data_IF_761606932628
#
_entry.id   IF_761606932628
#
_cell.length_a   1.000
_cell.length_b   1.000
_cell.length_c   1.000
_cell.angle_alpha   90.00
_cell.angle_beta   90.00
_cell.angle_gamma   90.00
#
_symmetry.space_group_name_H-M   'P 1'
#
loop_
_entity.id
_entity.type
_entity.pdbx_description
1 polymer ?
#
# COMPACT_ATOMS: atom_id res chain seq x y z
N UNK A 1 14.51 -7.75 -5.26
CA UNK A 1 13.15 -7.56 -6.37
C UNK A 1 12.12 -7.37 -5.06
N UNK A 2 11.24 -6.61 -5.12
CA UNK A 2 10.15 -6.76 -4.46
C UNK A 2 9.06 -7.50 -5.23
N UNK A 3 8.83 -9.01 -5.24
CA UNK A 3 8.31 -9.63 -5.73
C UNK A 3 7.19 -10.42 -5.30
N UNK A 4 6.19 -10.49 -5.87
CA UNK A 4 4.91 -11.84 -4.85
C UNK A 4 5.00 -12.74 -5.34
N UNK A 5 6.67 -13.65 -5.16
CA UNK A 5 7.03 -14.61 -5.26
C UNK A 5 7.74 -15.08 -3.86
N UNK A 6 7.86 -13.47 -2.93
CA UNK A 6 8.52 -13.83 -1.92
C UNK A 6 7.58 -14.71 -0.77
N UNK A 7 8.21 -14.76 0.56
CA UNK A 7 6.93 -15.53 1.45
C UNK A 7 6.00 -14.67 1.70
N UNK A 8 4.97 -14.67 1.82
CA UNK A 8 3.50 -14.10 2.66
C UNK A 8 4.00 -12.98 3.40
N UNK A 9 4.75 -13.63 4.92
CA UNK A 9 4.90 -13.27 5.85
C UNK A 9 6.30 -11.99 5.78
N UNK A 10 7.62 -12.42 4.60
CA UNK A 10 8.20 -11.11 4.50
C UNK A 10 7.29 -10.19 3.87
N UNK A 11 6.59 -10.29 2.81
CA UNK A 11 5.71 -8.99 2.45
C UNK A 11 5.12 -8.21 3.35
N UNK A 12 4.67 -9.08 4.39
CA UNK A 12 4.29 -8.40 5.50
C UNK A 12 4.95 -7.60 6.40
N UNK A 13 6.29 -8.12 6.32
CA UNK A 13 7.52 -7.55 7.24
C UNK A 13 7.92 -6.32 6.10
N UNK A 14 7.85 -6.60 5.03
CA UNK A 14 8.29 -6.04 4.08
C UNK A 14 7.08 -4.73 4.01
N UNK A 15 6.09 -4.50 4.01
CA UNK A 15 5.25 -3.08 4.02
C UNK A 15 5.09 -2.53 5.09
N UNK A 16 5.38 -2.70 6.09
CA UNK A 16 5.60 -2.27 7.92
C UNK A 16 6.57 -1.71 7.95
N UNK A 17 7.75 -2.15 7.00
CA UNK A 17 9.22 -1.32 7.69
C UNK A 17 8.97 -0.41 6.07
N UNK A 18 8.56 -0.50 4.99
CA UNK A 18 8.46 0.51 4.07
C UNK A 18 7.70 1.25 4.10
N UNK A 19 6.49 1.21 5.30
CA UNK A 19 5.27 2.28 5.77
C UNK A 19 6.15 3.39 6.73
N UNK A 20 7.08 2.56 7.61
CA UNK A 20 7.62 3.00 8.97
C UNK A 20 8.75 4.51 7.74
N UNK A 21 9.60 3.50 7.00
CA UNK A 21 10.97 4.38 6.31
C UNK A 21 10.04 5.58 5.70
N UNK A 22 9.34 5.31 5.10
CA UNK A 22 7.94 6.42 4.83
C UNK A 22 7.96 7.58 5.06
N UNK A 23 8.22 7.36 6.48
CA UNK A 23 7.83 8.68 7.44
C UNK A 23 8.74 9.39 7.17
N UNK A 24 10.19 9.27 6.84
CA UNK A 24 11.35 10.02 6.45
C UNK A 24 11.47 10.61 5.88
N UNK A 25 9.91 10.95 4.84
CA UNK A 25 10.04 12.19 4.35
C UNK A 25 9.90 11.71 2.70
N UNK A 26 10.54 12.91 1.30
CA UNK A 26 10.38 12.70 0.39
C UNK A 26 11.21 11.83 -0.15
N UNK A 27 12.48 12.09 0.49
CA UNK A 27 13.98 11.47 0.04
C UNK A 27 13.43 9.79 -0.07
N UNK A 28 12.94 9.53 1.32
CA UNK A 28 12.62 7.96 1.51
C UNK A 28 11.26 7.32 0.48
N UNK A 29 10.27 8.19 0.39
CA UNK A 29 9.60 7.91 -0.75
C UNK A 29 10.03 8.10 -2.13
N UNK A 30 10.91 8.94 -2.39
CA UNK A 30 11.74 8.65 -3.67
C UNK A 30 12.68 7.60 -3.98
N UNK A 31 13.06 7.11 -2.72
CA UNK A 31 13.94 5.49 -2.19
C UNK A 31 12.74 4.44 -2.61
N UNK A 32 11.66 4.18 -2.03
CA UNK A 32 10.32 3.42 -2.34
C UNK A 32 10.74 3.57 -3.55
N UNK A 33 9.67 4.54 -4.46
CA UNK A 33 9.33 4.37 -5.49
C UNK A 33 10.20 4.01 -6.73
N UNK A 34 12.17 3.85 -6.50
CA UNK A 34 12.75 3.47 -7.42
C UNK A 34 13.10 2.20 -7.60
N UNK A 35 12.17 1.26 -6.09
CA UNK A 35 12.10 -0.29 -6.41
C UNK A 35 11.31 -0.49 -7.44
N UNK A 36 11.86 -1.64 -8.02
CA UNK A 36 10.80 -2.02 -9.14
C UNK A 36 9.48 -3.04 -8.11
N UNK A 37 8.86 -3.02 -8.76
CA UNK A 37 7.53 -3.76 -8.21
C UNK A 37 6.73 -3.18 -6.79
N UNK A 38 7.16 -2.14 -6.35
CA UNK A 38 7.03 -1.42 -4.83
C UNK A 38 5.04 -1.04 -5.47
N UNK A 39 4.96 -0.79 -6.37
CA UNK A 39 3.43 -0.35 -6.32
C UNK A 39 2.54 -1.75 -6.62
N UNK A 40 2.68 -2.69 -7.03
CA UNK A 40 1.90 -3.76 -7.28
C UNK A 40 2.16 -4.70 -6.15
N UNK A 41 3.39 -4.22 -5.39
CA UNK A 41 3.09 -5.11 -3.87
C UNK A 41 2.07 -4.38 -2.93
N UNK A 42 2.30 -2.81 -2.85
CA UNK A 42 1.34 -2.18 -2.10
C UNK A 42 -0.06 -2.77 -2.14
N UNK A 43 -0.23 -2.80 -3.59
CA UNK A 43 -1.78 -3.02 -4.11
C UNK A 43 -2.32 -3.94 -3.92
N UNK A 44 -1.48 -5.01 -4.57
CA UNK A 44 -1.41 -6.78 -3.73
C UNK A 44 -1.63 -7.08 -1.95
N UNK A 45 -1.11 -6.03 -1.29
CA UNK A 45 -1.25 -6.27 0.00
C UNK A 45 -2.53 -5.65 0.89
N UNK A 46 -3.00 -4.73 0.14
CA UNK A 46 -3.96 -3.99 0.51
C UNK A 46 -5.34 -4.50 0.52
N UNK A 47 -5.12 -6.04 -0.50
CA UNK A 47 -6.24 -7.05 -0.17
C UNK A 47 -5.90 -8.25 0.43
N UNK A 48 -5.28 -8.08 1.72
CA UNK A 48 -4.53 -8.90 2.59
C UNK A 48 -5.72 -9.00 3.11
N UNK A 49 -6.39 -10.17 3.97
CA UNK A 49 -7.32 -10.38 4.63
C UNK A 49 -6.51 -10.20 6.48
N UNK A 50 -5.28 -9.91 6.19
CA UNK A 50 -4.66 -9.38 7.88
C UNK A 50 -5.51 -7.64 7.58
N UNK A 51 -5.56 -7.63 8.49
CA UNK A 51 -6.24 -6.00 9.07
C UNK A 51 -4.70 -5.20 9.27
N UNK A 52 -3.99 -5.70 9.81
CA UNK A 52 -2.47 -5.26 10.27
C UNK A 52 -1.71 -4.65 8.71
N UNK A 53 -1.67 -5.95 8.01
CA UNK A 53 -1.15 -5.94 6.61
C UNK A 53 -1.33 -4.71 5.38
N UNK A 54 -3.04 -4.63 5.70
CA UNK A 54 -4.24 -4.07 4.78
C UNK A 54 -3.58 -1.95 5.27
N UNK A 55 -3.75 -2.46 6.70
CA UNK A 55 -3.66 -0.90 7.02
C UNK A 55 -2.08 -0.48 7.01
N UNK A 56 -1.23 -1.23 6.92
CA UNK A 56 0.19 -0.77 6.31
C UNK A 56 0.60 -0.47 4.96
N UNK A 57 0.07 -0.97 4.17
CA UNK A 57 -0.31 -0.80 3.06
C UNK A 57 -1.10 0.77 2.58
N UNK A 58 -2.40 1.10 3.19
CA UNK A 58 -3.10 2.08 3.02
C UNK A 58 -2.36 3.15 3.71
N UNK A 59 -0.99 2.93 4.69
CA UNK A 59 -0.52 3.87 4.75
C UNK A 59 0.72 4.54 4.58
N UNK A 60 1.36 3.34 3.98
CA UNK A 60 2.44 3.75 2.93
C UNK A 60 1.83 4.41 1.52
N UNK A 61 0.66 4.06 1.15
CA UNK A 61 -0.03 4.47 -0.49
C UNK A 61 -0.47 5.85 0.83
N UNK A 62 -0.74 6.44 1.74
CA UNK A 62 -0.83 8.08 1.71
C UNK A 62 0.09 8.32 1.62
N UNK A 63 1.46 7.94 2.75
CA UNK A 63 2.57 8.86 2.68
C UNK A 63 3.22 9.15 1.18
N UNK A 64 2.78 8.05 0.00
CA UNK A 64 3.42 7.94 -1.22
C UNK A 64 2.87 9.18 -1.52
N UNK A 65 1.20 9.46 -2.08
CA UNK A 65 0.11 10.24 -2.34
C UNK A 65 0.36 11.65 -1.41
N UNK A 66 1.38 11.98 -0.54
CA UNK A 66 1.56 12.81 -0.18
C UNK A 66 2.55 14.05 -0.92
N UNK A 67 3.38 13.19 -1.52
CA UNK A 67 4.55 13.37 -2.69
C UNK A 67 3.81 14.12 -3.82
N UNK A 68 3.43 15.55 -4.23
CA UNK A 68 2.85 15.80 -5.79
C UNK A 68 3.72 15.02 -6.55
N UNK A 69 4.27 14.30 -6.95
CA UNK A 69 5.24 13.56 -8.20
C UNK A 69 4.64 12.57 -8.43
N UNK A 70 4.06 11.41 -7.32
CA UNK A 70 3.94 10.29 -7.12
C UNK A 70 2.16 10.44 -7.53
N UNK A 71 1.08 11.57 -7.26
CA UNK A 71 0.07 11.47 -7.17
C UNK A 71 -0.60 10.99 -8.42
N UNK A 72 -0.29 11.50 -9.53
CA UNK A 72 -0.70 11.23 -11.12
C UNK A 72 -0.46 9.54 -11.22
N UNK A 73 0.78 9.08 -10.94
CA UNK A 73 0.60 7.88 -11.07
C UNK A 73 0.00 7.20 -10.34
N UNK A 74 -0.28 7.36 -8.96
CA UNK A 74 -1.44 6.64 -7.96
C UNK A 74 -2.70 6.69 -8.96
N UNK A 75 -2.77 7.87 -9.15
CA UNK A 75 -4.19 8.34 -10.18
C UNK A 75 -4.38 7.10 -11.16
N UNK A 76 -3.33 7.17 -12.47
CA UNK A 76 -3.25 5.87 -13.38
C UNK A 76 -3.10 5.02 -12.86
N UNK A 77 -2.87 4.40 -11.66
CA UNK A 77 -2.76 2.98 -11.65
C UNK A 77 -3.71 1.72 -10.55
N UNK A 78 -4.88 2.43 -11.16
CA UNK A 78 -6.08 2.03 -10.28
C UNK A 78 -6.20 1.99 -8.80
N UNK A 79 -5.11 2.23 -8.38
CA UNK A 79 -5.34 2.68 -6.84
C UNK A 79 -6.50 2.94 -6.19
N UNK A 80 -7.74 3.87 -6.76
CA UNK A 80 -8.76 4.80 -6.51
C UNK A 80 -9.67 4.05 -6.39
N UNK A 81 -9.72 2.82 -7.61
CA UNK A 81 -10.61 2.22 -7.56
C UNK A 81 -10.59 1.06 -6.17
N UNK A 82 -9.19 0.38 -5.96
CA UNK A 82 -8.68 -0.35 -5.25
C UNK A 82 -9.91 0.36 -3.49
N UNK A 83 -8.93 1.82 -2.94
CA UNK A 83 -9.56 2.24 -1.77
C UNK A 83 -10.86 2.47 -1.75
N UNK A 84 -11.61 2.62 -3.22
CA UNK A 84 -13.17 2.65 -3.15
C UNK A 84 -13.87 1.61 -2.61
N UNK A 85 -13.26 0.28 -3.20
CA UNK A 85 -13.69 -0.89 -3.27
C UNK A 85 -13.52 -1.21 -1.55
N UNK A 86 -12.15 -1.32 -0.88
CA UNK A 86 -11.97 -1.37 0.32
C UNK A 86 -13.16 -0.82 1.34
N UNK A 87 -13.22 0.57 1.09
CA UNK A 87 -14.30 1.69 2.15
C UNK A 87 -15.76 0.76 1.88
N UNK A 88 -16.27 0.59 0.86
CA UNK A 88 -17.43 -0.82 0.47
C UNK A 88 -17.46 -1.55 1.05
N UNK A 89 -16.42 -2.39 1.33
CA UNK A 89 -16.30 -3.79 1.82
C UNK A 89 -16.39 -3.64 3.60
N UNK A 90 -15.62 -2.67 4.04
CA UNK A 90 -16.04 -2.44 5.63
C UNK A 90 -16.88 -1.98 5.75
N UNK A 91 -17.92 -1.04 5.17
CA UNK A 91 -19.38 -0.66 5.41
C UNK A 91 -19.94 -1.70 5.48
N UNK A 92 -20.21 -3.23 4.92
CA UNK A 92 -21.00 -4.23 4.65
C UNK A 92 -20.58 -5.39 6.03
N UNK A 93 -19.39 -4.82 6.53
CA UNK A 93 -18.98 -6.16 7.62
C UNK A 93 -19.45 -5.50 8.99
N UNK A 94 -19.98 -4.37 8.85
CA UNK A 94 -20.81 -3.92 9.77
C UNK A 94 -22.04 -4.39 10.36
N UNK A 95 -22.70 -5.31 9.72
CA UNK A 95 -24.38 -5.07 9.31
C UNK A 95 -24.40 -6.97 10.08
N UNK A 96 -23.81 -7.35 10.57
CA UNK A 96 -24.01 -8.84 11.01
C UNK A 96 -23.98 -9.02 13.09
N UNK A 97 -24.65 -8.25 13.34
CA UNK A 97 -25.40 -8.85 15.07
C UNK A 97 -26.45 -8.93 15.17
#
# INVERSE_FOLDING_TARGET
MLGLNNDPLDREQAVVTLWKYSDGGKDCVDCIMKLSGSMNLILNLMKSNNPSTCEAAAGLLRNISSVKLYRDMITESGTIQEISWLLHQSVSTTGVY
#
